data_IF_744374226129
#
_entry.id   IF_744374226129
#
_cell.length_a   1.000
_cell.length_b   1.000
_cell.length_c   1.000
_cell.angle_alpha   90.00
_cell.angle_beta   90.00
_cell.angle_gamma   90.00
#
_symmetry.space_group_name_H-M   'P 1'
#
loop_
_entity.id
_entity.type
_entity.pdbx_description
1 polymer ?
#
# COMPACT_ATOMS: atom_id res chain seq x y z
N UNK A 1 -10.61 17.92 -61.92
CA UNK A 1 -10.93 18.59 -60.82
C UNK A 1 -11.65 17.42 -59.08
N UNK A 2 -11.34 16.28 -59.17
CA UNK A 2 -11.71 14.96 -58.44
C UNK A 2 -10.63 14.18 -57.22
N UNK A 3 -9.37 14.65 -57.36
CA UNK A 3 -8.46 14.06 -56.61
C UNK A 3 -8.56 14.72 -55.60
N UNK A 4 -8.69 15.70 -54.83
CA UNK A 4 -8.06 16.58 -53.45
C UNK A 4 -9.08 16.18 -52.57
N UNK A 5 -10.49 15.58 -52.88
CA UNK A 5 -11.72 15.60 -52.08
C UNK A 5 -11.29 14.53 -51.03
N UNK A 6 -10.48 13.24 -51.34
CA UNK A 6 -10.49 12.21 -50.75
C UNK A 6 -9.48 12.23 -49.71
N UNK A 7 -8.83 12.86 -49.62
CA UNK A 7 -7.50 12.91 -48.77
C UNK A 7 -8.12 13.68 -47.46
N UNK A 8 -8.59 14.42 -47.27
CA UNK A 8 -9.05 15.53 -46.40
C UNK A 8 -10.26 14.80 -45.30
N UNK A 9 -10.97 13.39 -45.94
CA UNK A 9 -11.52 12.67 -45.27
C UNK A 9 -11.07 11.93 -44.66
N UNK A 10 -9.78 11.36 -45.22
CA UNK A 10 -8.83 10.12 -44.20
C UNK A 10 -7.83 10.55 -43.22
N UNK A 11 -7.95 12.30 -43.01
CA UNK A 11 -7.55 12.59 -42.07
C UNK A 11 -8.11 13.26 -41.21
N UNK A 12 -9.77 13.04 -41.51
CA UNK A 12 -10.89 13.75 -40.15
C UNK A 12 -10.93 12.48 -39.76
N UNK A 13 -10.96 10.89 -40.38
CA UNK A 13 -11.35 9.79 -39.71
C UNK A 13 -10.53 9.24 -38.90
N UNK A 14 -8.80 9.73 -39.11
CA UNK A 14 -7.57 9.80 -38.76
C UNK A 14 -7.46 10.50 -37.14
N UNK A 15 -7.94 11.32 -36.81
CA UNK A 15 -8.15 12.39 -35.95
C UNK A 15 -8.83 11.88 -35.32
N UNK A 16 -9.85 11.40 -35.62
CA UNK A 16 -11.52 10.21 -34.30
C UNK A 16 -10.98 9.16 -33.95
N UNK A 17 -10.01 8.58 -34.52
CA UNK A 17 -9.39 7.15 -34.20
C UNK A 17 -8.39 7.34 -32.98
N UNK A 18 -7.27 8.35 -33.16
CA UNK A 18 -6.42 8.93 -32.21
C UNK A 18 -7.09 9.81 -30.97
N UNK A 19 -8.13 10.42 -30.94
CA UNK A 19 -8.82 11.17 -29.90
C UNK A 19 -9.14 9.60 -28.75
N UNK A 20 -9.75 8.44 -29.03
CA UNK A 20 -9.32 7.57 -27.89
C UNK A 20 -8.26 7.22 -27.39
N UNK A 21 -6.99 6.95 -28.43
CA UNK A 21 -6.12 6.67 -28.03
C UNK A 21 -4.85 7.45 -26.78
N UNK A 22 -5.19 8.69 -26.79
CA UNK A 22 -4.85 9.57 -25.62
C UNK A 22 -5.73 9.33 -24.31
N UNK A 23 -6.32 8.42 -24.00
CA UNK A 23 -6.73 8.01 -22.64
C UNK A 23 -5.24 6.90 -22.39
N UNK A 24 -4.09 6.41 -23.38
CA UNK A 24 -3.10 5.67 -23.09
C UNK A 24 -2.30 5.52 -22.57
N UNK A 25 -1.44 6.66 -21.87
CA UNK A 25 -0.75 6.62 -21.20
C UNK A 25 -0.81 6.87 -19.95
N UNK A 26 -1.09 5.88 -18.93
CA UNK A 26 -0.31 5.53 -17.66
C UNK A 26 -0.46 6.66 -16.42
N UNK A 27 -0.61 7.70 -16.68
CA UNK A 27 -0.41 8.90 -15.98
C UNK A 27 -1.25 8.53 -14.00
N UNK A 28 -2.04 8.51 -14.11
CA UNK A 28 -3.13 8.45 -13.05
C UNK A 28 -4.17 6.94 -12.79
N UNK A 29 -3.79 5.90 -13.25
CA UNK A 29 -4.70 4.46 -12.54
C UNK A 29 -3.99 4.24 -11.20
N UNK A 30 -4.99 4.75 -10.29
CA UNK A 30 -4.77 4.16 -8.56
C UNK A 30 -5.41 2.99 -8.62
N UNK A 31 -4.71 1.44 -7.92
CA UNK A 31 -4.65 0.44 -7.39
C UNK A 31 -5.34 0.64 -5.62
N UNK A 32 -6.66 -0.22 -5.68
CA UNK A 32 -6.50 -0.41 -3.94
C UNK A 32 -5.07 -1.21 -3.93
N UNK A 33 -4.17 -0.98 -2.60
CA UNK A 33 -3.28 -1.41 -1.92
C UNK A 33 -3.42 -1.77 -0.30
N UNK A 34 -4.38 -1.71 0.28
CA UNK A 34 -4.62 -2.28 1.22
C UNK A 34 -6.22 -1.48 1.84
N UNK A 35 -6.29 -2.10 3.68
CA UNK A 35 -7.86 -1.57 3.91
C UNK A 35 -6.91 -1.28 5.39
N UNK A 36 -7.69 0.47 6.13
CA UNK A 36 -7.08 0.75 7.64
C UNK A 36 -8.08 0.61 8.37
N UNK A 37 -8.39 0.28 9.58
CA UNK A 37 -9.50 1.03 10.35
C UNK A 37 -8.97 2.56 11.06
N UNK A 38 -9.83 3.00 11.01
CA UNK A 38 -9.69 4.66 11.57
C UNK A 38 -10.63 5.05 12.82
N UNK A 39 -10.48 5.55 13.96
CA UNK A 39 -11.49 6.19 14.86
C UNK A 39 -11.95 7.10 13.46
N UNK A 40 -14.12 7.62 14.21
CA UNK A 40 -14.69 8.60 13.27
C UNK A 40 -13.89 10.02 13.07
N UNK A 41 -13.01 10.44 14.35
CA UNK A 41 -12.68 11.82 14.03
C UNK A 41 -11.32 11.74 12.81
N UNK A 42 -10.88 10.58 12.64
CA UNK A 42 -9.59 10.11 11.79
C UNK A 42 -10.18 10.04 10.70
N UNK A 43 -10.99 9.20 10.17
CA UNK A 43 -11.87 8.96 8.94
C UNK A 43 -12.54 10.40 8.38
N UNK A 44 -13.41 11.05 8.95
CA UNK A 44 -13.74 12.45 8.92
C UNK A 44 -12.68 13.26 8.55
N UNK A 45 -11.46 13.13 9.21
CA UNK A 45 -10.40 14.18 8.45
C UNK A 45 -9.96 13.44 7.07
N UNK A 46 -9.63 11.99 7.12
CA UNK A 46 -9.38 11.67 5.56
C UNK A 46 -10.28 11.58 4.23
N UNK A 47 -11.62 11.41 4.41
CA UNK A 47 -13.16 11.94 3.85
C UNK A 47 -13.03 12.98 3.21
N UNK A 48 -12.61 14.48 4.05
CA UNK A 48 -12.73 15.86 3.59
C UNK A 48 -11.59 16.03 2.64
N UNK A 49 -10.76 15.24 2.30
CA UNK A 49 -9.59 15.94 1.35
C UNK A 49 -9.33 14.36 0.56
N UNK A 50 -10.20 12.96 0.98
CA UNK A 50 -9.41 12.28 0.54
C UNK A 50 -7.66 11.71 0.49
N UNK A 51 -7.17 12.01 1.43
CA UNK A 51 -6.00 12.25 2.13
C UNK A 51 -5.10 11.63 3.53
N UNK A 52 -4.39 10.69 2.99
CA UNK A 52 -3.68 10.29 4.28
C UNK A 52 -2.47 11.27 4.53
N UNK A 53 -2.73 11.63 5.95
CA UNK A 53 -1.73 12.98 6.27
C UNK A 53 -0.95 12.56 7.56
N UNK A 54 -0.03 13.47 7.92
CA UNK A 54 0.61 12.86 9.10
C UNK A 54 0.14 12.84 10.49
N UNK A 55 -0.77 13.49 10.83
CA UNK A 55 -1.96 13.39 12.09
C UNK A 55 -2.60 12.03 11.28
N UNK A 56 -2.39 11.06 10.91
CA UNK A 56 -2.97 9.73 10.24
C UNK A 56 -1.94 8.65 10.76
N UNK A 57 -0.59 8.89 11.06
CA UNK A 57 0.66 7.81 10.86
C UNK A 57 0.43 7.70 12.37
N UNK A 58 1.03 6.35 12.36
CA UNK A 58 1.50 5.97 14.12
C UNK A 58 2.76 5.85 14.43
N UNK A 59 2.90 6.99 15.31
CA UNK A 59 4.53 6.76 15.64
C UNK A 59 4.97 5.98 16.66
N UNK A 60 3.94 4.86 17.87
CA UNK A 60 4.68 4.34 18.63
C UNK A 60 3.58 2.90 18.44
N UNK A 61 4.56 2.02 19.14
CA UNK A 61 3.53 0.52 19.51
C UNK A 61 3.43 -0.24 17.99
N UNK A 62 4.32 0.47 16.55
CA UNK A 62 3.94 -0.47 15.44
C UNK A 62 5.40 -1.43 15.67
N UNK A 63 4.52 -2.93 15.02
CA UNK A 63 5.01 -3.85 14.58
C UNK A 63 5.98 -4.10 14.19
N UNK A 64 5.89 -3.10 12.56
CA UNK A 64 6.97 -3.02 12.20
C UNK A 64 7.47 -1.93 11.45
N UNK A 65 7.67 -1.03 12.58
CA UNK A 65 8.21 0.30 12.35
C UNK A 65 7.67 1.46 12.36
N UNK A 66 7.43 3.11 12.27
CA UNK A 66 6.55 4.17 12.11
C UNK A 66 5.85 4.63 10.69
N UNK A 67 4.85 4.15 10.95
CA UNK A 67 4.04 4.91 9.48
C UNK A 67 2.41 4.45 9.39
N UNK A 68 2.09 4.32 8.47
CA UNK A 68 0.25 4.21 8.22
C UNK A 68 0.24 2.56 7.82
N UNK A 69 -0.33 1.92 8.74
CA UNK A 69 -0.43 0.76 8.32
C UNK A 69 -1.80 0.30 8.19
N UNK A 70 -1.59 -0.73 6.90
CA UNK A 70 -2.48 -1.57 6.11
C UNK A 70 -3.10 -2.71 6.28
N UNK A 71 -3.98 -3.66 6.06
CA UNK A 71 -3.86 -5.16 5.89
C UNK A 71 -4.47 -5.68 4.45
N UNK A 72 -4.57 -6.19 4.44
CA UNK A 72 -4.75 -7.26 2.90
C UNK A 72 -6.36 -7.41 2.81
N UNK A 73 -6.86 -7.72 4.18
CA UNK A 73 -8.60 -8.06 3.91
C UNK A 73 -9.45 -6.69 4.81
N UNK A 74 -10.34 -6.52 3.89
CA UNK A 74 -11.34 -5.96 4.59
C UNK A 74 -12.02 -5.94 5.39
N UNK A 75 -12.21 -5.18 6.77
CA UNK A 75 -12.37 -5.37 7.74
C UNK A 75 -11.60 -6.63 9.01
N UNK A 76 -10.49 -7.00 8.68
CA UNK A 76 -9.90 -7.55 9.28
C UNK A 76 -9.49 -7.31 10.42
N UNK A 77 -9.52 -5.72 11.39
CA UNK A 77 -9.48 -5.25 12.42
C UNK A 77 -10.65 -4.58 12.88
N UNK A 78 -10.83 -4.55 14.14
CA UNK A 78 -12.06 -4.11 14.93
C UNK A 78 -11.20 -3.64 16.05
N UNK A 79 -11.34 -2.29 15.95
CA UNK A 79 -10.74 -1.12 17.14
C UNK A 79 -12.09 -1.35 18.03
N UNK A 80 -11.54 -1.15 19.61
CA UNK A 80 -12.75 -0.84 20.49
C UNK A 80 -12.88 0.77 20.28
N UNK A 81 -14.28 1.23 20.23
CA UNK A 81 -14.71 2.61 20.32
C UNK A 81 -15.57 3.26 18.97
N UNK A 82 -15.83 1.84 18.28
CA UNK A 82 -16.28 2.14 16.98
C UNK A 82 -15.17 2.63 15.78
N UNK A 83 -15.39 1.61 14.76
CA UNK A 83 -14.04 1.55 13.97
C UNK A 83 -14.79 1.85 11.98
N UNK A 84 -14.10 2.92 11.79
CA UNK A 84 -14.65 3.34 10.12
C UNK A 84 -13.67 2.55 9.39
N UNK A 85 -14.33 2.08 8.32
CA UNK A 85 -13.22 0.87 7.61
C UNK A 85 -12.93 1.92 6.17
N UNK A 86 -11.25 1.74 5.93
CA UNK A 86 -11.03 2.72 4.91
C UNK A 86 -10.77 1.69 3.72
N UNK A 87 -10.57 2.19 2.85
CA UNK A 87 -10.42 1.56 1.65
C UNK A 87 -8.50 2.88 1.19
N UNK A 88 -8.15 2.32 0.79
CA UNK A 88 -6.49 2.47 0.27
C UNK A 88 -6.03 3.07 -0.86
N UNK A 89 -6.10 3.58 -1.68
CA UNK A 89 -5.82 3.94 -2.93
C UNK A 89 -4.27 3.95 -3.46
N UNK A 90 -3.75 3.83 -4.30
CA UNK A 90 -1.98 4.53 -4.68
C UNK A 90 -1.96 4.18 -6.04
N UNK A 91 -1.11 5.95 -6.41
CA UNK A 91 -1.06 5.43 -7.98
C UNK A 91 0.03 4.33 -8.43
N UNK A 92 -0.79 3.52 -9.09
CA UNK A 92 -0.40 2.00 -9.89
C UNK A 92 1.49 1.83 -10.04
N UNK A 93 1.69 3.07 -10.71
CA UNK A 93 3.22 2.99 -11.15
C UNK A 93 4.48 2.97 -10.07
N UNK A 94 4.13 3.71 -9.01
CA UNK A 94 4.66 4.45 -7.69
C UNK A 94 4.56 2.70 -7.30
N UNK A 95 3.62 2.81 -6.68
CA UNK A 95 3.84 1.13 -5.83
C UNK A 95 4.34 -0.12 -6.63
N UNK A 96 4.22 0.04 -7.75
CA UNK A 96 5.19 -0.83 -8.78
C UNK A 96 6.86 -0.55 -8.38
N UNK A 97 7.45 0.77 -8.59
CA UNK A 97 8.54 0.91 -8.10
C UNK A 97 9.29 1.16 -7.18
N UNK A 98 8.52 1.66 -5.65
CA UNK A 98 8.91 1.46 -4.46
C UNK A 98 9.33 0.16 -4.10
N UNK A 99 10.29 0.14 -3.32
CA UNK A 99 11.00 -1.44 -2.81
C UNK A 99 9.90 -1.43 -1.53
N UNK A 100 9.98 -2.93 -1.06
CA UNK A 100 9.12 -3.68 -0.84
C UNK A 100 10.11 -4.86 -0.06
N UNK A 101 9.71 -5.33 1.13
CA UNK A 101 10.18 -5.85 2.13
C UNK A 101 9.67 -6.66 3.07
N UNK A 102 9.29 -8.13 3.26
CA UNK A 102 9.18 -8.47 4.48
C UNK A 102 10.14 -8.41 5.63
N UNK A 103 9.59 -8.68 6.94
CA UNK A 103 9.70 -8.16 7.96
C UNK A 103 9.64 -9.22 9.00
N UNK A 104 10.15 -10.36 9.12
CA UNK A 104 9.91 -11.26 9.44
C UNK A 104 9.42 -10.83 11.44
N UNK A 105 9.31 -12.39 12.03
CA UNK A 105 9.51 -11.59 13.50
C UNK A 105 10.98 -12.20 14.10
N UNK A 106 11.71 -12.62 13.73
CA UNK A 106 12.87 -12.71 13.94
C UNK A 106 13.74 -13.22 12.67
N UNK A 107 15.28 -12.71 13.08
CA UNK A 107 16.10 -12.87 12.30
C UNK A 107 17.65 -13.58 13.01
N UNK A 108 18.50 -14.52 12.34
CA UNK A 108 19.53 -14.77 12.40
C UNK A 108 20.32 -13.76 11.92
N UNK A 109 21.44 -12.86 12.90
CA UNK A 109 22.50 -12.44 12.80
C UNK A 109 23.27 -12.71 12.59
N UNK A 110 23.94 -12.81 10.95
CA UNK A 110 24.92 -13.65 10.47
C UNK A 110 25.68 -13.56 10.75
N UNK A 111 26.11 -12.00 11.48
CA UNK A 111 28.34 -11.71 12.26
C UNK A 111 27.58 -12.43 13.65
N UNK A 112 26.97 -12.16 14.58
CA UNK A 112 26.49 -12.49 16.13
C UNK A 112 25.99 -14.23 15.77
N UNK A 113 25.47 -14.78 15.39
CA UNK A 113 24.50 -16.14 14.78
C UNK A 113 23.33 -16.16 16.21
N UNK A 114 22.85 -15.11 16.60
CA UNK A 114 22.06 -14.75 18.01
C UNK A 114 20.88 -14.34 16.67
N UNK A 115 19.70 -15.11 17.18
CA UNK A 115 18.20 -14.46 17.39
C UNK A 115 18.13 -12.95 17.54
N UNK A 116 17.63 -12.30 16.52
CA UNK A 116 16.72 -10.84 17.18
C UNK A 116 15.60 -10.69 16.72
N UNK A 117 14.73 -9.93 17.68
CA UNK A 117 13.29 -9.68 17.10
C UNK A 117 13.08 -8.74 16.58
N UNK A 118 12.67 -8.56 15.27
CA UNK A 118 11.93 -7.28 15.05
C UNK A 118 11.16 -7.14 15.27
N UNK A 119 9.88 -7.61 15.40
CA UNK A 119 8.71 -7.12 15.48
C UNK A 119 8.36 -6.32 17.10
N UNK A 120 8.09 -5.04 16.90
CA UNK A 120 8.26 -3.84 17.80
C UNK A 120 9.50 -3.72 18.37
N UNK A 121 10.56 -3.92 17.48
CA UNK A 121 11.81 -3.84 17.89
C UNK A 121 11.66 -2.17 17.46
N UNK A 122 12.91 -1.37 17.95
CA UNK A 122 12.99 0.02 17.42
C UNK A 122 13.32 0.35 15.77
N UNK A 123 12.76 1.49 15.38
CA UNK A 123 13.52 1.41 13.95
C UNK A 123 14.88 1.44 13.13
N UNK A 124 15.58 1.84 14.01
CA UNK A 124 17.11 1.20 13.18
C UNK A 124 17.07 -0.11 13.34
N UNK A 125 17.00 -1.22 14.48
CA UNK A 125 16.40 -2.25 14.54
C UNK A 125 16.45 -3.24 13.11
N UNK A 126 14.98 -2.39 12.73
CA UNK A 126 14.13 -3.34 11.75
C UNK A 126 15.45 -2.33 10.49
N UNK A 127 15.58 -1.33 10.31
CA UNK A 127 16.80 -0.43 9.13
C UNK A 127 18.03 -1.02 9.08
N UNK A 128 18.46 -1.82 9.97
CA UNK A 128 19.69 -2.72 10.00
C UNK A 128 19.53 -3.72 9.24
N UNK A 129 18.58 -4.83 9.26
CA UNK A 129 17.65 -5.72 9.05
C UNK A 129 17.39 -5.38 7.02
N UNK A 130 16.60 -4.37 7.23
CA UNK A 130 16.42 -4.21 6.10
C UNK A 130 17.97 -4.10 4.97
N UNK A 131 18.51 -3.31 5.39
CA UNK A 131 19.87 -2.99 5.27
C UNK A 131 20.82 -4.51 4.41
N UNK A 132 20.60 -5.21 5.70
CA UNK A 132 21.70 -6.40 5.49
C UNK A 132 21.05 -7.09 4.74
N UNK A 133 19.84 -7.70 4.19
CA UNK A 133 19.28 -8.04 3.15
C UNK A 133 20.30 -7.67 1.68
N UNK A 134 20.52 -6.66 1.47
CA UNK A 134 21.21 -6.31 0.82
C UNK A 134 20.33 -6.21 -0.91
N UNK A 135 19.42 -6.08 -0.87
CA UNK A 135 18.50 -6.22 -1.93
C UNK A 135 17.56 -5.28 -2.25
N UNK A 136 17.40 -4.31 -1.06
CA UNK A 136 16.80 -3.20 -1.11
C UNK A 136 17.71 -1.55 -0.96
N UNK A 137 18.40 -0.80 -2.12
CA UNK A 137 18.75 0.65 -1.68
C UNK A 137 18.24 1.63 -0.77
N UNK A 138 17.12 1.88 -0.59
CA UNK A 138 15.98 2.72 0.36
C UNK A 138 15.47 2.28 1.11
N UNK A 139 16.03 2.03 2.54
CA UNK A 139 15.78 0.87 3.62
C UNK A 139 14.70 2.15 4.17
N UNK A 140 14.79 3.21 4.08
CA UNK A 140 13.89 4.38 4.81
C UNK A 140 12.18 4.55 4.01
N UNK A 141 12.62 4.57 2.78
CA UNK A 141 11.13 4.17 2.17
C UNK A 141 10.64 2.90 1.59
N UNK A 142 11.28 1.65 1.71
CA UNK A 142 10.46 0.75 1.61
C UNK A 142 9.75 0.59 2.24
N UNK A 143 8.20 -0.08 1.71
CA UNK A 143 7.06 -1.13 2.23
C UNK A 143 7.29 -1.81 2.87
N UNK A 144 7.00 -2.24 4.06
CA UNK A 144 7.32 -3.26 5.00
C UNK A 144 6.04 -4.21 5.22
N UNK A 145 6.06 -5.65 4.97
CA UNK A 145 4.85 -6.72 5.13
C UNK A 145 5.76 -7.95 6.13
N UNK A 146 4.79 -7.64 6.77
CA UNK A 146 4.35 -8.77 7.97
C UNK A 146 3.14 -9.63 8.19
N UNK A 147 3.14 -10.60 9.05
CA UNK A 147 2.27 -11.08 9.81
C UNK A 147 1.80 -10.23 10.76
N UNK A 148 0.18 -10.42 11.07
CA UNK A 148 -0.09 -9.69 12.01
C UNK A 148 -1.29 -10.20 12.43
N UNK A 149 -1.89 -10.34 14.12
CA UNK A 149 -2.90 -10.95 14.66
C UNK A 149 -4.29 -10.14 14.18
N UNK A 150 -5.26 -10.39 13.57
CA UNK A 150 -6.44 -10.43 13.48
C UNK A 150 -7.38 -10.95 14.05
N UNK A 151 -8.92 -10.31 13.51
CA UNK A 151 -10.34 -10.52 14.24
C UNK A 151 -9.84 -12.65 14.11
N UNK A 152 -9.75 -13.07 12.99
CA UNK A 152 -9.77 -14.34 12.86
C UNK A 152 -8.63 -15.50 12.38
N UNK A 153 -7.63 -14.64 13.06
CA UNK A 153 -6.30 -15.65 12.89
C UNK A 153 -5.11 -14.50 12.67
N UNK A 154 -4.50 -15.03 11.69
CA UNK A 154 -2.97 -14.01 11.40
C UNK A 154 -3.01 -13.87 9.63
N UNK A 155 -3.27 -12.37 9.84
CA UNK A 155 -3.44 -11.88 8.19
C UNK A 155 -2.17 -10.78 8.26
N UNK A 156 -2.21 -10.72 6.78
CA UNK A 156 -0.85 -9.71 6.50
C UNK A 156 -1.25 -8.53 6.65
N UNK A 157 0.27 -7.35 7.50
CA UNK A 157 -0.24 -6.01 7.43
C UNK A 157 1.08 -5.56 6.05
N UNK A 158 1.18 -4.18 5.91
CA UNK A 158 1.25 -3.52 4.78
C UNK A 158 1.92 -2.06 5.77
N UNK A 159 3.41 -1.82 5.99
CA UNK A 159 3.19 -0.20 6.70
C UNK A 159 4.20 0.42 5.24
N UNK A 160 3.20 1.20 5.49
CA UNK A 160 3.92 2.43 4.43
C UNK A 160 4.67 3.62 5.66
N UNK A 161 6.11 3.47 5.25
CA UNK A 161 6.89 4.17 6.16
C UNK A 161 6.28 6.23 6.54
N UNK A 162 6.73 6.52 7.70
CA UNK A 162 6.01 7.65 7.46
C UNK A 162 7.10 8.62 6.63
N UNK A 163 8.04 9.01 6.39
CA UNK A 163 8.84 9.70 5.11
C UNK A 163 8.10 9.35 3.92
N UNK A 164 7.63 8.45 3.92
CA UNK A 164 6.67 7.96 2.27
C UNK A 164 5.31 8.41 2.22
N UNK A 165 4.85 8.60 3.31
CA UNK A 165 3.24 9.30 3.66
C UNK A 165 3.67 10.76 3.81
N UNK A 166 4.48 11.27 4.57
CA UNK A 166 4.74 13.20 4.50
C UNK A 166 4.95 13.08 2.93
N UNK A 167 6.38 12.27 2.21
CA UNK A 167 6.54 13.30 0.95
C UNK A 167 5.43 13.19 -0.32
N UNK A 168 4.29 12.31 -0.31
CA UNK A 168 3.09 11.76 -0.75
C UNK A 168 4.15 10.95 -1.80
N UNK A 169 4.71 9.98 -2.10
CA UNK A 169 5.68 9.36 -2.87
C UNK A 169 4.64 8.43 -3.33
N UNK A 170 3.84 7.86 -3.04
CA UNK A 170 2.51 7.02 -3.55
C UNK A 170 2.07 7.45 -4.22
N UNK A 171 1.33 8.95 -3.82
CA UNK A 171 0.08 9.11 -3.97
C UNK A 171 -1.15 8.59 -3.73
N UNK A 172 -1.46 8.71 -2.62
CA UNK A 172 -2.21 7.81 -1.58
C UNK A 172 -3.51 8.74 -1.81
N UNK A 173 -4.37 8.26 -2.25
CA UNK A 173 -6.13 8.69 -1.87
C UNK A 173 -6.74 7.37 -0.83
N UNK A 174 -7.49 8.15 -0.25
CA UNK A 174 -8.14 7.29 0.98
C UNK A 174 -9.47 7.71 1.28
N UNK A 175 -10.47 6.79 1.32
CA UNK A 175 -11.82 6.91 1.55
C UNK A 175 -12.45 5.81 2.77
N UNK A 176 -13.00 6.35 4.08
CA UNK A 176 -13.55 5.81 4.88
C UNK A 176 -15.08 5.61 5.11
N UNK A 177 -15.78 4.38 5.48
CA UNK A 177 -17.14 4.37 5.63
C UNK A 177 -17.25 3.64 6.99
N UNK A 178 -18.16 3.78 7.55
CA UNK A 178 -18.98 3.17 8.64
C UNK A 178 -19.12 1.74 9.08
N UNK A 179 -19.54 0.82 7.48
CA UNK A 179 -19.26 -0.17 7.68
C UNK A 179 -18.51 -0.95 6.81
N UNK A 180 -18.61 -2.25 6.92
CA UNK A 180 -17.40 -2.91 5.74
C UNK A 180 -18.54 -3.28 4.62
N UNK A 181 -19.87 -3.26 5.00
CA UNK A 181 -20.76 -3.55 3.88
C UNK A 181 -20.34 -2.20 2.65
N UNK A 182 -20.77 -1.01 3.37
CA UNK A 182 -20.86 0.09 2.12
C UNK A 182 -19.20 0.18 1.57
N UNK A 183 -18.36 -0.15 2.62
CA UNK A 183 -17.48 -0.09 1.68
C UNK A 183 -17.18 -0.85 0.32
N UNK A 184 -17.43 -2.11 0.74
CA UNK A 184 -17.35 -3.74 -0.49
C UNK A 184 -18.42 -2.97 -1.68
N UNK A 185 -19.52 -2.19 -1.48
CA UNK A 185 -20.34 -1.87 -2.18
C UNK A 185 -19.64 -0.74 -3.39
N UNK A 186 -19.17 0.26 -2.71
CA UNK A 186 -18.74 1.30 -3.32
C UNK A 186 -17.71 0.92 -4.06
N UNK A 187 -16.61 0.27 -4.11
CA UNK A 187 -15.66 0.13 -4.32
C UNK A 187 -15.20 -1.34 -5.05
N UNK A 188 -15.75 -1.97 -5.04
CA UNK A 188 -15.87 -3.93 -5.54
C UNK A 188 -14.43 -4.58 -4.94
N UNK A 189 -14.08 -4.44 -3.92
CA UNK A 189 -13.51 -4.56 -2.93
C UNK A 189 -13.45 -6.08 -2.36
N UNK A 190 -11.99 -6.56 -2.25
CA UNK A 190 -11.78 -7.88 -2.00
C UNK A 190 -10.37 -8.03 -1.32
N UNK A 191 -9.97 -9.21 -0.38
CA UNK A 191 -8.43 -10.18 -0.13
C UNK A 191 -7.72 -9.49 -1.28
N UNK A 192 -6.89 -8.33 -0.91
CA UNK A 192 -5.30 -8.09 -1.94
C UNK A 192 -4.54 -9.55 -1.89
N UNK A 193 -4.44 -10.20 -2.43
CA UNK A 193 -3.08 -10.97 -3.00
C UNK A 193 -1.53 -10.53 -3.25
N UNK A 194 -0.67 -10.19 -1.98
CA UNK A 194 0.41 -9.24 -1.78
C UNK A 194 1.58 -10.67 -1.87
N UNK A 195 1.03 -12.30 -2.05
CA UNK A 195 1.85 -13.05 -2.39
C UNK A 195 2.31 -13.20 -4.02
N UNK A 196 1.33 -12.27 -4.82
CA UNK A 196 0.85 -11.99 -6.02
C UNK A 196 2.98 -11.76 -6.67
N UNK A 197 4.04 -12.31 -7.10
CA UNK A 197 4.75 -11.87 -7.34
C UNK A 197 4.89 -11.13 -8.71
N UNK A 198 4.69 -11.67 -9.21
CA UNK A 198 4.26 -10.50 -10.91
C UNK A 198 3.79 -9.19 -10.23
N UNK A 199 2.95 -9.16 -9.21
CA UNK A 199 2.48 -8.01 -9.00
C UNK A 199 3.32 -6.60 -7.79
N UNK A 200 3.52 -7.53 -6.91
CA UNK A 200 4.60 -7.17 -5.89
C UNK A 200 5.71 -6.99 -5.40
N UNK A 201 6.44 -7.69 -6.32
CA UNK A 201 8.12 -8.33 -5.53
C UNK A 201 8.34 -7.90 -4.55
N UNK A 202 7.57 -8.72 -3.43
CA UNK A 202 8.33 -8.22 -2.10
C UNK A 202 9.67 -9.37 -1.97
N UNK A 203 10.66 -8.35 -1.71
CA UNK A 203 11.97 -9.04 -1.18
C UNK A 203 12.15 -9.63 0.43
N UNK A 204 12.96 -11.03 0.34
CA UNK A 204 12.86 -11.68 1.65
C UNK A 204 11.70 -12.54 1.99
N UNK A 205 11.67 -13.37 3.10
CA UNK A 205 11.10 -14.06 3.33
C UNK A 205 10.02 -13.78 5.03
N UNK A 206 8.68 -13.91 4.71
CA UNK A 206 7.77 -13.20 5.62
C UNK A 206 7.79 -14.25 7.48
N UNK A 207 8.47 -15.33 6.91
CA UNK A 207 8.53 -15.95 8.44
C UNK A 207 7.74 -16.86 8.73
N UNK A 208 7.31 -17.04 9.98
CA UNK A 208 6.59 -17.93 10.84
C UNK A 208 5.93 -17.45 11.33
N UNK A 209 4.04 -17.52 11.37
CA UNK A 209 3.78 -17.05 12.34
C UNK A 209 3.49 -17.22 13.96
N UNK A 210 4.12 -18.32 14.15
CA UNK A 210 4.52 -18.85 15.54
C UNK A 210 5.90 -19.68 15.75
N UNK A 211 6.40 -19.13 16.54
CA UNK A 211 7.66 -19.84 17.31
C UNK A 211 7.74 -20.22 18.15
#
# INVERSE_FOLDING_TARGET
MLRSKFIFAISLALSLLFGRAQAFFGIHRMKIIGYATAKPEQAERINRNHKITDADIQFMGGQIGEGFYLINEPGGFTVPGGTWHCVVKARTSRVERIAKVYIPRQYQDTPSSRLKNLWFSNENTIINYVRSMGVVLDYFTALRFSWVQQNNGYGKQMLIPSTVVQRGQLGLWAECFNSVSDMLDEHESGTIDWDDKSKWDIKGNIGLTRG
#
